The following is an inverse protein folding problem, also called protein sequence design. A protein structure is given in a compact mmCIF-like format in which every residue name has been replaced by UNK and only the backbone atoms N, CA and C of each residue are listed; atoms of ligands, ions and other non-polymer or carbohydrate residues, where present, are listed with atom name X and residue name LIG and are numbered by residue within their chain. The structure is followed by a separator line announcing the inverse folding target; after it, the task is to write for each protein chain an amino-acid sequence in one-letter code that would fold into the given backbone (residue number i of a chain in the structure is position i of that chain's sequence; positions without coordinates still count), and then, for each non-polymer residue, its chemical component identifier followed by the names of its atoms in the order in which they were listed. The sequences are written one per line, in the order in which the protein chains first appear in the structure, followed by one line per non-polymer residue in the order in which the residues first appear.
data_IF_585733158412
#
_entry.id   IF_585733158412
#
_cell.length_a   1.000
_cell.length_b   1.000
_cell.length_c   1.000
_cell.angle_alpha   90.00
_cell.angle_beta   90.00
_cell.angle_gamma   90.00
#
_symmetry.space_group_name_H-M   'P 1'
#
loop_
_entity.id
_entity.type
_entity.pdbx_description
1 polymer ?
#
# COMPACT_ATOMS: atom_id res chain seq x y z
N UNK A 1 -31.17 48.60 -45.72
CA UNK A 1 -30.30 47.28 -45.41
C UNK A 1 -30.98 46.80 -44.69
N UNK A 2 -31.64 45.20 -45.24
CA UNK A 2 -32.21 44.48 -44.62
C UNK A 2 -31.60 43.39 -44.02
N UNK A 3 -31.98 42.73 -42.57
CA UNK A 3 -31.05 42.11 -42.00
C UNK A 3 -31.40 40.85 -42.68
N UNK A 4 -30.08 40.44 -42.66
CA UNK A 4 -29.91 38.70 -42.97
C UNK A 4 -30.63 37.66 -41.87
N UNK A 5 -31.75 37.21 -41.89
CA UNK A 5 -32.48 36.15 -40.81
C UNK A 5 -31.21 34.82 -40.74
N UNK A 6 -30.72 34.88 -39.89
CA UNK A 6 -30.15 33.76 -39.62
C UNK A 6 -30.86 32.35 -39.90
N UNK A 7 -30.52 31.72 -40.78
CA UNK A 7 -31.02 30.04 -40.72
C UNK A 7 -31.56 29.11 -39.51
N UNK A 8 -32.82 28.69 -39.52
CA UNK A 8 -33.18 27.63 -38.49
C UNK A 8 -32.36 26.34 -37.91
N UNK A 9 -31.70 26.29 -39.32
CA UNK A 9 -30.19 24.90 -39.05
C UNK A 9 -29.47 25.92 -38.96
N UNK A 10 -28.88 26.62 -39.10
CA UNK A 10 -27.41 27.43 -38.02
C UNK A 10 -27.95 27.77 -36.57
N UNK A 11 -29.03 28.50 -36.43
CA UNK A 11 -29.44 28.22 -34.90
C UNK A 11 -29.57 26.95 -33.96
N UNK A 12 -30.15 25.82 -34.98
CA UNK A 12 -29.76 24.45 -34.17
C UNK A 12 -28.78 24.15 -33.81
N UNK A 13 -27.83 24.24 -34.83
CA UNK A 13 -26.26 23.91 -34.89
C UNK A 13 -25.22 24.45 -33.82
N UNK A 14 -25.75 26.03 -33.45
CA UNK A 14 -25.15 27.11 -32.63
C UNK A 14 -25.64 26.49 -31.54
N UNK A 15 -27.02 26.17 -30.86
CA UNK A 15 -27.41 25.81 -29.67
C UNK A 15 -26.69 24.04 -29.21
N UNK A 16 -26.56 23.72 -30.25
CA UNK A 16 -26.25 21.89 -30.31
C UNK A 16 -24.56 22.16 -29.93
N UNK A 17 -24.17 22.91 -30.16
CA UNK A 17 -22.68 23.56 -30.01
C UNK A 17 -22.22 24.03 -28.58
N UNK A 18 -23.32 24.75 -28.43
CA UNK A 18 -23.57 25.60 -26.81
C UNK A 18 -23.40 24.91 -25.87
N UNK A 19 -24.62 23.53 -25.95
CA UNK A 19 -25.15 22.39 -24.97
C UNK A 19 -23.57 21.47 -25.16
N UNK A 20 -22.82 20.83 -26.09
CA UNK A 20 -21.86 20.58 -25.89
C UNK A 20 -20.91 20.92 -25.81
N UNK A 21 -20.70 22.63 -25.80
CA UNK A 21 -19.50 23.02 -24.61
C UNK A 21 -19.52 23.46 -23.16
N UNK A 22 -21.05 23.32 -23.08
CA UNK A 22 -21.51 23.00 -21.80
C UNK A 22 -21.29 22.15 -20.69
N UNK A 23 -21.52 20.63 -21.51
CA UNK A 23 -21.77 19.61 -20.98
C UNK A 23 -19.47 18.95 -20.64
N UNK A 24 -19.00 19.34 -21.90
CA UNK A 24 -17.49 19.51 -22.13
C UNK A 24 -16.79 19.71 -20.64
N UNK A 25 -16.96 21.24 -20.16
CA UNK A 25 -16.67 21.86 -18.75
C UNK A 25 -17.07 21.24 -17.13
N UNK A 26 -18.31 20.27 -17.44
CA UNK A 26 -18.51 19.69 -16.37
C UNK A 26 -17.30 18.21 -15.99
N UNK A 27 -16.56 18.36 -16.63
CA UNK A 27 -15.55 17.12 -16.42
C UNK A 27 -13.93 17.10 -16.33
N UNK A 28 -13.89 18.67 -15.85
CA UNK A 28 -12.71 19.06 -14.89
C UNK A 28 -12.82 18.69 -13.36
N UNK A 29 -13.28 17.74 -12.78
CA UNK A 29 -13.28 17.51 -11.41
C UNK A 29 -11.32 16.86 -11.30
N UNK A 30 -10.47 18.39 -11.15
CA UNK A 30 -9.61 17.98 -10.74
C UNK A 30 -9.49 16.86 -9.67
N UNK A 31 -8.97 15.81 -9.50
CA UNK A 31 -8.39 14.71 -8.85
C UNK A 31 -7.98 15.54 -7.85
N UNK A 32 -7.81 16.29 -6.64
CA UNK A 32 -7.52 16.92 -5.94
C UNK A 32 -7.04 15.61 -5.05
N UNK A 33 -5.45 15.81 -5.01
CA UNK A 33 -4.52 14.95 -4.44
C UNK A 33 -4.99 14.88 -2.70
N UNK A 34 -5.09 13.78 -1.97
CA UNK A 34 -5.75 13.27 -0.60
C UNK A 34 -4.52 14.17 -0.14
N UNK A 35 -4.82 14.36 1.36
CA UNK A 35 -3.65 15.19 2.44
C UNK A 35 -3.80 13.68 2.97
N UNK A 36 -2.49 13.81 3.64
CA UNK A 36 -1.76 12.62 4.83
C UNK A 36 -3.06 12.50 6.05
N UNK A 37 -3.36 13.28 6.53
CA UNK A 37 -4.84 13.52 7.16
C UNK A 37 -6.28 12.44 6.29
N UNK A 38 -6.31 12.44 5.33
CA UNK A 38 -7.63 12.02 4.81
C UNK A 38 -6.97 10.19 4.23
N UNK A 39 -5.55 10.19 3.91
CA UNK A 39 -5.40 9.01 3.80
C UNK A 39 -5.10 7.61 4.79
N UNK A 40 -4.72 8.97 5.77
CA UNK A 40 -4.78 8.02 7.36
C UNK A 40 -5.93 7.73 7.73
N UNK A 41 -7.23 8.74 7.75
CA UNK A 41 -8.80 8.51 7.92
C UNK A 41 -9.14 7.00 6.98
N UNK A 42 -8.55 7.07 5.74
CA UNK A 42 -8.96 5.56 4.75
C UNK A 42 -8.56 4.39 5.87
N UNK A 43 -7.26 4.01 5.78
CA UNK A 43 -6.35 3.55 6.61
C UNK A 43 -7.11 3.08 7.97
N UNK A 44 -7.96 3.66 8.51
CA UNK A 44 -8.27 3.73 10.39
C UNK A 44 -9.62 3.06 9.60
N UNK A 45 -10.76 3.48 8.85
CA UNK A 45 -11.67 3.36 7.91
C UNK A 45 -11.77 1.75 7.61
N UNK A 46 -10.70 1.13 7.01
CA UNK A 46 -10.27 0.45 6.09
C UNK A 46 -10.33 -1.16 7.58
N UNK A 47 -9.76 -0.37 8.74
CA UNK A 47 -9.35 -1.38 9.68
C UNK A 47 -10.65 -1.46 10.85
N UNK A 48 -11.72 -0.71 10.93
CA UNK A 48 -12.61 -1.00 11.31
C UNK A 48 -13.73 -1.61 10.70
N UNK A 49 -14.29 -1.67 9.58
CA UNK A 49 -14.70 -2.52 8.38
C UNK A 49 -13.98 -3.52 8.39
N UNK A 50 -13.05 -3.67 8.35
CA UNK A 50 -12.43 -5.45 8.67
C UNK A 50 -12.71 -6.16 9.85
N UNK A 51 -12.70 -5.10 11.12
CA UNK A 51 -13.30 -5.68 12.46
C UNK A 51 -14.89 -6.52 12.36
N UNK A 52 -15.88 -5.30 11.89
CA UNK A 52 -17.03 -5.73 11.53
C UNK A 52 -16.97 -7.28 10.68
N UNK A 53 -16.18 -7.35 9.44
CA UNK A 53 -15.94 -8.65 8.88
C UNK A 53 -15.29 -9.42 9.33
N UNK A 54 -15.06 -9.53 10.61
CA UNK A 54 -14.36 -10.57 11.08
C UNK A 54 -12.78 -10.63 10.83
N UNK A 55 -12.85 -9.44 10.66
CA UNK A 55 -10.73 -9.39 10.67
C UNK A 55 -9.93 -8.82 11.45
N UNK A 56 -9.08 -8.76 11.69
CA UNK A 56 -8.19 -8.02 13.07
C UNK A 56 -8.48 -6.30 12.63
N UNK A 57 -8.38 -6.15 13.45
CA UNK A 57 -7.98 -4.62 13.25
C UNK A 57 -6.79 -3.34 12.79
N UNK A 58 -7.15 -4.07 11.78
CA UNK A 58 -5.54 -3.63 10.99
C UNK A 58 -5.92 -3.06 9.66
N UNK A 59 -5.60 -2.04 9.02
CA UNK A 59 -5.79 -1.61 7.74
C UNK A 59 -4.45 -0.57 6.97
N UNK A 60 -4.26 -0.82 6.11
CA UNK A 60 -2.81 -0.53 5.32
C UNK A 60 -3.40 0.74 3.73
N UNK A 61 -3.06 1.92 3.42
CA UNK A 61 -3.28 2.68 2.51
C UNK A 61 -1.79 2.65 1.93
N UNK A 62 -1.31 2.30 0.49
CA UNK A 62 -0.40 2.59 -0.13
C UNK A 62 -0.95 3.85 -1.33
N UNK A 63 -0.18 5.16 -1.12
CA UNK A 63 -0.19 6.09 -1.75
C UNK A 63 1.04 6.63 -2.33
N UNK A 64 0.66 7.26 -4.07
CA UNK A 64 1.81 8.10 -4.32
C UNK A 64 1.31 9.92 -5.13
N UNK A 65 1.86 10.52 -4.60
CA UNK A 65 1.51 12.05 -4.92
C UNK A 65 0.13 12.50 -4.27
N UNK A 66 -0.94 11.84 -2.83
CA UNK A 66 -1.73 11.53 -3.04
C UNK A 66 -3.07 11.42 -3.41
N UNK A 67 -2.60 10.10 -4.68
CA UNK A 67 -3.11 9.05 -5.05
C UNK A 67 -3.06 7.45 -4.38
N UNK A 68 -4.44 7.01 -4.17
CA UNK A 68 -4.30 5.80 -3.55
C UNK A 68 -3.90 4.85 -4.63
N UNK A 69 -2.53 4.30 -4.34
CA UNK A 69 -2.16 2.89 -5.04
C UNK A 69 -2.83 1.38 -4.55
N UNK A 70 -2.92 1.19 -3.67
CA UNK A 70 -3.36 0.32 -3.32
C UNK A 70 -3.83 0.03 -1.39
N UNK A 71 -5.10 -0.93 -1.20
CA UNK A 71 -5.15 -0.77 0.02
C UNK A 71 -4.97 -2.23 0.42
N UNK A 72 -4.69 -2.34 2.21
CA UNK A 72 -4.88 -4.08 2.56
C UNK A 72 -5.72 -3.89 4.10
N UNK A 73 -5.49 -5.03 4.27
CA UNK A 73 -6.45 -5.12 5.52
C UNK A 73 -6.00 -6.40 5.96
N UNK A 74 -5.99 -6.70 7.35
CA UNK A 74 -5.58 -7.88 8.08
C UNK A 74 -6.85 -9.43 7.52
N UNK A 75 -5.78 -10.13 7.22
CA UNK A 75 -6.51 -11.49 6.44
C UNK A 75 -5.78 -12.81 7.08
N UNK A 76 -5.37 -12.95 8.13
CA UNK A 76 -4.66 -13.96 9.06
C UNK A 76 -5.54 -15.02 9.17
N UNK A 77 -6.77 -14.59 9.47
CA UNK A 77 -7.49 -15.73 9.84
C UNK A 77 -8.23 -16.15 9.04
N UNK A 78 -8.87 -15.01 7.98
CA UNK A 78 -9.25 -15.78 6.28
C UNK A 78 -9.14 -16.34 5.78
N UNK A 79 -7.46 -15.86 5.74
CA UNK A 79 -6.20 -16.67 4.59
C UNK A 79 -5.77 -17.74 5.18
N UNK A 80 -5.82 -18.09 6.13
CA UNK A 80 -4.97 -19.09 6.72
C UNK A 80 -3.57 -18.79 6.82
N UNK A 81 -2.70 -17.50 6.82
CA UNK A 81 -1.85 -16.87 6.33
C UNK A 81 -1.24 -15.79 7.65
N UNK A 82 -0.17 -16.39 8.42
CA UNK A 82 0.02 -15.47 9.37
C UNK A 82 1.03 -14.31 8.67
N UNK A 83 1.20 -14.28 7.24
CA UNK A 83 1.91 -13.13 6.64
C UNK A 83 0.84 -12.18 6.45
N UNK A 84 -0.55 -12.39 6.58
CA UNK A 84 -1.40 -11.77 5.27
C UNK A 84 -1.71 -10.35 6.41
N UNK A 85 -0.64 -9.69 7.05
CA UNK A 85 -1.32 -8.43 7.93
C UNK A 85 -1.56 -7.38 6.56
N UNK A 86 -2.16 -6.09 7.20
CA UNK A 86 -2.54 -5.20 6.35
C UNK A 86 -1.84 -4.51 4.99
N UNK A 87 -0.31 -4.37 5.35
CA UNK A 87 0.60 -3.49 5.53
C UNK A 87 1.44 -4.54 4.47
N UNK A 88 1.52 -5.59 4.29
CA UNK A 88 2.07 -6.69 3.37
C UNK A 88 0.88 -7.21 2.78
N UNK A 89 0.08 -7.09 2.73
CA UNK A 89 -1.46 -7.31 1.70
C UNK A 89 -1.45 -6.03 0.65
N UNK A 90 -1.25 -4.59 1.30
CA UNK A 90 -1.45 -3.19 0.46
C UNK A 90 -0.05 -3.56 -0.16
N UNK A 91 1.32 -3.74 0.17
CA UNK A 91 2.79 -4.20 -0.33
C UNK A 91 2.41 -4.94 -1.81
N UNK A 92 1.68 -6.35 -1.62
CA UNK A 92 1.42 -7.07 -3.12
C UNK A 92 0.32 -6.68 -3.44
N UNK A 93 -0.46 -5.52 -3.03
CA UNK A 93 -1.64 -5.23 -4.15
C UNK A 93 -1.14 -3.85 -5.12
N UNK A 94 -0.20 -3.31 -4.42
CA UNK A 94 0.70 -1.94 -4.77
C UNK A 94 2.01 -2.78 -6.12
N UNK A 95 2.61 -3.44 -5.75
CA UNK A 95 3.47 -4.20 -6.37
C UNK A 95 2.82 -4.85 -7.61
N UNK A 96 1.81 -5.74 -7.48
CA UNK A 96 0.74 -6.31 -8.66
C UNK A 96 -0.21 -4.92 -9.55
N UNK A 97 -0.54 -3.93 -8.69
CA UNK A 97 -0.70 -3.13 -9.73
C UNK A 97 -0.21 -2.35 -10.72
N UNK A 98 1.14 -1.93 -10.00
CA UNK A 98 2.40 -1.14 -10.72
C UNK A 98 3.09 -1.83 -11.61
N UNK A 99 3.43 -3.40 -11.47
CA UNK A 99 3.82 -4.48 -12.23
C UNK A 99 5.09 -4.35 -11.66
N UNK A 100 5.39 -4.15 -10.08
CA UNK A 100 7.34 -3.35 -9.97
C UNK A 100 7.37 -4.30 -8.41
N UNK A 101 8.41 -4.36 -7.84
CA UNK A 101 8.46 -4.68 -6.63
C UNK A 101 9.18 -3.39 -5.79
N UNK A 102 9.47 -2.73 -6.51
CA UNK A 102 10.22 -1.14 -6.36
C UNK A 102 8.57 -0.13 -6.37
N UNK A 103 8.84 -0.06 -5.05
CA UNK A 103 7.61 1.34 -4.43
C UNK A 103 7.94 2.67 -4.49
N UNK A 104 9.56 2.78 -4.69
CA UNK A 104 10.12 4.14 -4.68
C UNK A 104 9.12 5.22 -4.95
N UNK A 105 8.98 6.39 -4.00
CA UNK A 105 8.09 7.36 -4.39
C UNK A 105 6.61 7.35 -4.03
N UNK A 106 6.14 5.92 -2.97
CA UNK A 106 5.07 5.65 -2.30
C UNK A 106 5.33 5.77 -0.57
N UNK A 107 4.34 6.51 -0.31
CA UNK A 107 3.97 6.47 0.85
C UNK A 107 3.29 5.35 1.09
N UNK A 108 3.13 5.22 2.93
CA UNK A 108 2.46 4.33 3.39
C UNK A 108 1.65 4.68 4.74
N UNK A 109 0.48 4.42 4.94
CA UNK A 109 -0.73 4.89 5.89
C UNK A 109 -0.72 3.69 6.61
N UNK A 110 -0.48 3.44 7.47
CA UNK A 110 -1.01 2.02 8.31
C UNK A 110 -1.63 2.76 9.81
N UNK A 111 -2.55 1.90 9.94
CA UNK A 111 -3.70 2.19 10.90
C UNK A 111 -3.22 2.15 12.30
N UNK A 112 -2.14 1.15 12.73
CA UNK A 112 -1.22 1.05 13.79
C UNK A 112 0.39 1.19 13.03
N UNK A 113 1.63 1.63 14.19
CA UNK A 113 2.85 1.18 14.06
C UNK A 113 2.68 -0.54 13.69
N UNK A 114 4.02 -0.19 12.16
CA UNK A 114 3.90 -1.92 11.68
C UNK A 114 4.93 -2.92 12.60
N UNK A 115 4.48 -3.90 12.85
CA UNK A 115 5.10 -5.00 13.21
C UNK A 115 6.91 -5.16 12.46
N UNK A 116 7.68 -5.94 13.05
CA UNK A 116 8.55 -6.08 12.53
C UNK A 116 9.04 -6.74 11.67
N UNK A 117 7.52 -7.99 11.04
CA UNK A 117 7.45 -8.32 9.89
C UNK A 117 7.29 -7.77 8.68
N UNK A 118 6.28 -6.72 8.97
CA UNK A 118 5.99 -5.13 8.01
C UNK A 118 6.59 -4.57 7.77
N UNK A 119 7.76 -3.98 8.95
CA UNK A 119 8.47 -3.14 8.76
C UNK A 119 9.46 -3.34 7.87
N UNK A 120 10.21 -4.71 7.50
CA UNK A 120 11.18 -5.24 7.21
C UNK A 120 10.63 -5.27 5.47
N UNK A 121 9.09 -5.68 5.50
CA UNK A 121 8.32 -5.53 4.20
C UNK A 121 8.37 -4.35 3.33
N UNK A 122 8.45 -3.04 4.18
CA UNK A 122 8.30 -2.05 4.10
C UNK A 122 10.04 -1.30 3.23
N UNK A 123 10.71 -1.41 4.09
CA UNK A 123 11.74 -1.72 4.27
C UNK A 123 12.38 -2.27 2.68
N UNK A 124 12.05 -3.27 2.07
CA UNK A 124 12.26 -3.98 0.84
C UNK A 124 11.26 -3.60 -0.46
N UNK A 125 10.46 -2.62 -0.01
CA UNK A 125 9.62 -1.96 -1.00
C UNK A 125 10.07 -0.95 -1.34
N UNK A 126 11.02 -0.64 -0.39
CA UNK A 126 11.84 0.71 -0.93
C UNK A 126 10.56 1.73 -0.98
N UNK A 127 9.99 2.01 0.06
CA UNK A 127 8.97 2.64 0.20
C UNK A 127 9.16 3.93 0.94
N UNK A 128 9.40 4.77 0.28
CA UNK A 128 9.72 6.28 0.96
C UNK A 128 9.70 6.73 2.93
N UNK A 129 8.16 6.73 2.82
CA UNK A 129 7.80 7.37 3.91
C UNK A 129 6.39 6.61 4.81
N UNK A 130 6.63 6.51 6.03
CA UNK A 130 5.42 5.68 6.55
C UNK A 130 4.99 6.57 7.50
N UNK A 131 3.61 6.60 7.77
CA UNK A 131 2.59 6.78 8.47
C UNK A 131 1.63 6.11 9.24
N UNK A 132 1.64 6.32 10.45
CA UNK A 132 1.28 5.63 11.48
C UNK A 132 0.12 6.27 12.60
N UNK A 133 -1.09 5.37 12.70
CA UNK A 133 -2.57 5.98 13.82
C UNK A 133 -2.02 5.53 15.22
N UNK A 134 -1.86 4.47 15.87
CA UNK A 134 -2.22 3.59 16.93
C UNK A 134 -0.19 3.36 16.77
N UNK A 135 0.12 3.28 18.48
CA UNK A 135 1.41 2.85 19.02
C UNK A 135 1.48 1.43 19.41
N UNK A 136 2.21 0.91 19.46
CA UNK A 136 2.43 -0.55 20.30
C UNK A 136 2.01 -0.39 21.47
N UNK A 137 1.83 0.73 22.58
CA UNK A 137 1.46 0.37 23.83
C UNK A 137 -0.14 0.17 23.48
N UNK A 138 -0.95 0.66 22.24
CA UNK A 138 -2.15 0.69 22.12
C UNK A 138 -2.91 -0.53 21.34
N UNK A 139 -1.41 -1.26 20.80
CA UNK A 139 -1.45 -2.96 20.19
C UNK A 139 -1.36 -3.60 21.42
N UNK A 140 -0.77 -3.48 22.26
CA UNK A 140 -0.55 -4.63 23.27
C UNK A 140 -1.31 -4.33 24.04
N UNK A 141 -2.41 -3.37 24.49
CA UNK A 141 -3.49 -3.58 25.28
C UNK A 141 -4.35 -3.88 24.71
N UNK A 142 -4.96 -4.73 23.56
CA UNK A 142 -5.80 -4.97 22.80
C UNK A 142 -5.47 -6.70 22.56
N UNK A 143 -3.98 -7.20 23.05
CA UNK A 143 -3.62 -8.37 22.69
C UNK A 143 -2.54 -8.37 21.56
N UNK A 144 -2.05 -7.73 20.90
CA UNK A 144 -1.11 -7.93 19.85
C UNK A 144 0.10 -7.31 20.56
N UNK A 145 1.11 -8.18 21.01
CA UNK A 145 2.21 -7.36 22.01
C UNK A 145 3.02 -8.31 21.16
N UNK A 146 3.97 -7.30 19.91
CA UNK A 146 5.01 -7.83 19.00
C UNK A 146 6.42 -7.06 19.59
N UNK A 147 6.36 -6.97 20.70
CA UNK A 147 7.54 -6.31 21.43
C UNK A 147 8.51 -7.42 21.62
N UNK A 148 8.23 -8.66 22.04
CA UNK A 148 9.26 -9.58 21.81
C UNK A 148 10.19 -10.14 20.63
N UNK A 149 9.37 -9.78 19.42
CA UNK A 149 10.32 -9.73 18.32
C UNK A 149 11.08 -9.35 18.07
N UNK A 150 10.97 -8.09 18.52
CA UNK A 150 12.18 -6.99 18.61
C UNK A 150 13.29 -7.10 19.01
N UNK A 151 12.61 -7.72 20.54
CA UNK A 151 13.46 -8.03 21.48
C UNK A 151 14.68 -9.99 21.06
N UNK A 152 13.95 -10.23 20.31
CA UNK A 152 14.46 -11.38 19.67
C UNK A 152 15.80 -11.25 18.49
N UNK A 153 15.15 -10.20 18.01
CA UNK A 153 15.90 -10.27 16.51
C UNK A 153 17.18 -9.51 16.81
N UNK A 154 17.23 -8.64 18.14
CA UNK A 154 18.34 -8.15 18.33
C UNK A 154 19.53 -8.74 19.31
N UNK A 155 19.03 -9.86 19.39
CA UNK A 155 19.93 -11.32 20.07
C UNK A 155 20.78 -12.04 18.99
N UNK A 156 21.71 -12.77 19.65
CA UNK A 156 22.50 -13.60 18.52
C UNK A 156 21.86 -14.31 18.16
N UNK A 157 21.91 -15.46 17.04
CA UNK A 157 21.02 -16.46 16.49
C UNK A 157 20.97 -17.62 17.93
N UNK A 158 21.97 -18.04 18.78
CA UNK A 158 22.28 -19.02 19.84
C UNK A 158 21.65 -18.57 21.12
N UNK A 159 20.82 -17.42 21.11
CA UNK A 159 20.59 -16.85 22.28
C UNK A 159 18.92 -16.86 22.51
N UNK A 160 18.55 -16.44 20.97
CA UNK A 160 16.84 -16.47 20.60
C UNK A 160 16.13 -17.75 20.97
N UNK A 161 14.74 -17.44 21.55
CA UNK A 161 14.05 -18.47 21.79
C UNK A 161 13.74 -19.61 20.64
N UNK A 162 13.65 -19.04 19.49
CA UNK A 162 13.46 -20.36 18.37
C UNK A 162 15.16 -20.26 17.93
N UNK A 163 15.02 -21.57 18.40
CA UNK A 163 16.52 -22.17 18.14
C UNK A 163 16.52 -22.70 16.58
N UNK A 164 17.89 -22.55 16.30
CA UNK A 164 18.61 -22.28 14.43
C UNK A 164 19.85 -22.98 14.92
N UNK A 165 19.61 -23.80 13.92
CA UNK A 165 20.76 -24.81 13.30
C UNK A 165 21.71 -24.45 11.99
N UNK A 166 22.61 -24.19 12.25
CA UNK A 166 23.48 -24.03 10.60
C UNK A 166 24.08 -25.46 9.72
N UNK A 167 22.92 -25.96 8.86
CA UNK A 167 23.10 -26.86 8.06
C UNK A 167 23.53 -27.29 6.67
N UNK A 168 24.33 -27.54 6.12
CA UNK A 168 24.56 -27.88 4.55
C UNK A 168 25.12 -26.69 4.24
N UNK A 169 26.00 -25.64 4.73
CA UNK A 169 26.85 -24.58 4.32
C UNK A 169 27.36 -24.38 2.99
N UNK A 170 28.32 -25.46 2.66
CA UNK A 170 29.12 -25.22 1.47
C UNK A 170 28.05 -25.89 0.38
N UNK A 171 26.88 -26.66 0.75
CA UNK A 171 26.14 -26.65 -0.52
C UNK A 171 25.20 -25.61 -0.75
N UNK A 172 24.72 -24.95 0.42
CA UNK A 172 24.21 -23.38 0.48
C UNK A 172 24.83 -22.70 -0.07
N UNK A 173 25.97 -22.61 -0.09
CA UNK A 173 26.68 -21.40 -0.88
C UNK A 173 26.82 -21.48 -2.33
N UNK A 174 26.46 -22.39 -2.86
CA UNK A 174 26.56 -22.84 -4.33
C UNK A 174 25.58 -21.90 -5.23
N UNK A 175 24.24 -21.62 -4.56
CA UNK A 175 23.54 -20.79 -5.07
C UNK A 175 23.85 -19.54 -5.30
N UNK A 176 24.54 -18.86 -4.25
CA UNK A 176 25.08 -17.59 -4.42
C UNK A 176 26.24 -17.57 -5.36
N UNK A 177 27.28 -18.52 -5.55
CA UNK A 177 28.07 -18.45 -6.23
C UNK A 177 27.55 -18.74 -7.85
N UNK A 178 26.44 -18.85 -7.85
CA UNK A 178 25.40 -19.08 -9.33
C UNK A 178 25.09 -17.37 -9.19
N UNK A 179 24.30 -17.24 -8.74
CA UNK A 179 23.75 -15.80 -8.76
C UNK A 179 24.58 -14.77 -9.04
N UNK A 180 25.86 -14.76 -8.29
CA UNK A 180 27.25 -14.49 -8.33
C UNK A 180 27.60 -14.35 -10.07
N UNK A 181 27.81 -14.91 -10.86
CA UNK A 181 28.37 -15.27 -11.91
C UNK A 181 26.92 -14.76 -13.30
N UNK A 182 25.42 -14.64 -12.97
CA UNK A 182 24.29 -14.14 -13.84
C UNK A 182 24.23 -13.10 -14.51
N UNK A 183 24.41 -12.66 -15.43
CA UNK A 183 24.73 -11.63 -15.85
C UNK A 183 23.62 -10.99 -16.22
N UNK A 184 22.40 -11.09 -16.13
CA UNK A 184 21.13 -10.30 -16.12
C UNK A 184 20.41 -10.75 -15.08
N UNK A 185 21.33 -10.37 -13.74
CA UNK A 185 20.50 -10.68 -12.43
C UNK A 185 19.66 -9.59 -11.86
N UNK A 186 18.94 -8.98 -10.98
CA UNK A 186 17.99 -8.16 -10.60
C UNK A 186 18.46 -7.60 -9.36
N UNK A 187 19.16 -7.01 -9.09
CA UNK A 187 19.15 -6.64 -7.34
C UNK A 187 17.94 -6.10 -6.75
N UNK A 188 17.20 -6.52 -5.50
CA UNK A 188 15.96 -5.71 -5.21
C UNK A 188 16.40 -5.63 -3.78
#
# INVERSE_FOLDING_TARGET
MRPVKANKRMRQLIYIMMVMALLSSCQQKGDKNMTSEELMRKAIVLAEENVDNGGGPFGAVIARNGEIIATGVNRVTADHDPTAHAEVSAIRAACKKLGTFDLSGCEIYTSCEPCPMCLGAIYWAHIDKMYYGNDKADVKRIGFDDSFIYEEIALSPESRRLSSERVLKDEAVKAFDMWMKKDDKIEY
#
